data_IF_732662540065
#
_entry.id   IF_732662540065
#
_cell.length_a   1.000
_cell.length_b   1.000
_cell.length_c   1.000
_cell.angle_alpha   90.00
_cell.angle_beta   90.00
_cell.angle_gamma   90.00
#
_symmetry.space_group_name_H-M   'P 1'
#
loop_
_entity.id
_entity.type
_entity.pdbx_description
1 polymer ?
#
# COMPACT_ATOMS: atom_id res chain seq x y z
N UNK A 1 6.56 -18.77 8.69
CA UNK A 1 5.34 -17.61 9.66
C UNK A 1 4.74 -18.73 10.45
N UNK A 2 4.33 -18.20 11.58
CA UNK A 2 3.94 -19.34 12.42
C UNK A 2 2.61 -19.07 12.83
N UNK A 3 1.83 -17.63 12.03
CA UNK A 3 0.69 -17.45 12.17
C UNK A 3 -0.31 -17.55 11.17
N UNK A 4 -1.51 -18.27 10.73
CA UNK A 4 -2.67 -18.41 10.24
C UNK A 4 -3.92 -17.52 10.27
N UNK A 5 -4.46 -17.32 9.38
CA UNK A 5 -5.89 -17.05 9.06
C UNK A 5 -6.87 -18.27 8.76
N UNK A 6 -7.80 -18.20 9.25
CA UNK A 6 -8.65 -18.90 9.87
C UNK A 6 -10.06 -18.54 8.83
N UNK A 7 -9.65 -18.30 7.73
CA UNK A 7 -10.72 -17.39 6.62
C UNK A 7 -11.91 -18.26 6.52
N UNK A 8 -10.97 -19.42 6.10
CA UNK A 8 -12.06 -20.45 5.03
C UNK A 8 -13.10 -20.95 6.25
N UNK A 9 -12.81 -21.21 7.39
CA UNK A 9 -13.70 -21.87 8.25
C UNK A 9 -15.01 -20.97 8.59
N UNK A 10 -14.81 -20.12 8.32
CA UNK A 10 -15.81 -18.97 8.99
C UNK A 10 -16.44 -18.81 7.70
N UNK A 11 -16.00 -18.34 6.81
CA UNK A 11 -16.81 -18.60 5.71
C UNK A 11 -17.78 -19.81 5.22
N UNK A 12 -17.15 -20.92 5.70
CA UNK A 12 -18.11 -22.20 5.60
C UNK A 12 -19.01 -21.93 6.88
N UNK A 13 -18.53 -21.70 7.96
CA UNK A 13 -19.61 -21.58 9.02
C UNK A 13 -20.64 -20.45 8.33
N UNK A 14 -20.65 -19.37 7.60
CA UNK A 14 -21.67 -18.76 7.51
C UNK A 14 -22.46 -18.69 5.92
N UNK A 15 -21.55 -19.92 5.14
CA UNK A 15 -22.18 -19.87 3.72
C UNK A 15 -22.14 -19.04 2.75
N UNK A 16 -20.96 -17.98 3.19
CA UNK A 16 -20.70 -17.25 2.22
C UNK A 16 -19.14 -17.24 1.45
N UNK A 17 -19.63 -16.89 0.34
CA UNK A 17 -18.21 -16.89 -1.02
C UNK A 17 -17.17 -15.70 -0.76
N UNK A 18 -16.09 -15.97 -0.72
CA UNK A 18 -14.79 -15.05 -0.99
C UNK A 18 -15.13 -13.76 -1.73
N UNK A 19 -15.93 -13.90 -2.87
CA UNK A 19 -16.36 -12.97 -3.76
C UNK A 19 -17.16 -12.05 -3.26
N UNK A 20 -18.09 -12.76 -2.87
CA UNK A 20 -19.10 -11.82 -1.89
C UNK A 20 -18.11 -10.86 -0.23
N UNK A 21 -17.38 -11.65 0.21
CA UNK A 21 -16.91 -11.23 1.29
C UNK A 21 -15.78 -9.74 0.38
N UNK A 22 -15.10 -9.79 -0.84
CA UNK A 22 -14.18 -9.12 -1.08
C UNK A 22 -15.20 -7.82 -1.55
N UNK A 23 -16.72 -8.11 -2.16
CA UNK A 23 -17.53 -6.95 -2.34
C UNK A 23 -18.04 -6.35 -0.99
N UNK A 24 -18.22 -6.86 0.21
CA UNK A 24 -18.81 -6.56 1.32
C UNK A 24 -17.68 -5.89 1.93
N UNK A 25 -16.37 -6.67 2.08
CA UNK A 25 -15.43 -5.34 2.70
C UNK A 25 -14.23 -4.66 2.09
N UNK A 26 -15.00 -4.18 0.83
CA UNK A 26 -13.95 -2.98 -0.09
C UNK A 26 -12.50 -3.93 -0.37
N UNK A 27 -12.21 -5.36 -0.69
CA UNK A 27 -10.85 -5.48 -0.69
C UNK A 27 -10.66 -6.17 -2.04
N UNK A 28 -9.42 -6.44 -2.66
CA UNK A 28 -9.49 -7.12 -3.77
C UNK A 28 -9.84 -8.78 -3.62
N UNK A 29 -10.44 -9.36 -4.30
CA UNK A 29 -10.28 -11.16 -4.35
C UNK A 29 -8.77 -11.48 -4.36
N UNK A 30 -7.91 -11.04 -4.74
CA UNK A 30 -6.16 -11.39 -4.57
C UNK A 30 -6.08 -11.48 -3.20
N UNK A 31 -6.06 -9.88 -2.64
CA UNK A 31 -5.86 -9.82 -1.24
C UNK A 31 -6.77 -10.53 -0.36
N UNK A 32 -7.79 -11.16 -0.48
CA UNK A 32 -8.38 -12.03 0.59
C UNK A 32 -7.91 -13.69 0.06
N UNK A 33 -7.70 -13.36 -0.63
CA UNK A 33 -6.94 -15.17 -1.69
C UNK A 33 -5.36 -15.56 -0.92
N UNK A 34 -4.90 -14.34 -0.60
CA UNK A 34 -3.35 -14.51 0.03
C UNK A 34 -3.81 -15.07 1.63
N UNK A 35 -4.64 -14.03 2.19
CA UNK A 35 -4.82 -14.47 3.42
C UNK A 35 -5.79 -15.73 3.88
N UNK A 36 -6.72 -16.16 2.87
CA UNK A 36 -7.41 -17.74 2.79
C UNK A 36 -6.01 -18.30 2.72
N UNK A 37 -5.25 -18.74 1.85
CA UNK A 37 -3.92 -19.75 1.35
C UNK A 37 -2.85 -19.63 2.60
N UNK A 38 -2.98 -18.64 3.94
CA UNK A 38 -1.78 -18.56 4.89
C UNK A 38 -0.86 -17.80 4.19
N UNK A 39 -0.80 -17.56 2.73
CA UNK A 39 0.29 -17.01 1.92
C UNK A 39 0.68 -15.49 2.83
N UNK A 40 -0.01 -14.61 3.34
CA UNK A 40 -0.06 -13.28 3.84
C UNK A 40 1.21 -13.33 4.80
N UNK A 41 1.87 -12.12 4.64
CA UNK A 41 2.97 -11.70 5.43
C UNK A 41 2.31 -10.60 6.43
N UNK A 42 1.47 -10.02 6.25
CA UNK A 42 0.76 -8.65 6.74
C UNK A 42 -0.30 -8.75 6.79
N UNK A 43 -0.93 -7.96 7.84
CA UNK A 43 -2.42 -7.41 7.57
C UNK A 43 -2.61 -6.14 7.82
N UNK A 44 -2.79 -5.52 7.41
CA UNK A 44 -3.47 -3.86 8.14
C UNK A 44 -4.66 -4.15 9.04
N UNK A 45 -4.71 -3.40 10.29
CA UNK A 45 -5.27 -3.27 11.13
C UNK A 45 -6.91 -2.89 10.53
N UNK A 46 -7.31 -2.16 9.40
CA UNK A 46 -8.06 -1.31 9.10
C UNK A 46 -9.00 -2.73 8.00
N UNK A 47 -8.07 -3.32 7.42
CA UNK A 47 -8.48 -4.85 7.04
C UNK A 47 -9.12 -5.95 7.49
N UNK A 48 -7.98 -6.12 8.87
CA UNK A 48 -8.61 -7.10 9.85
C UNK A 48 -10.04 -6.17 10.78
N UNK A 49 -10.05 -5.70 10.90
CA UNK A 49 -11.27 -4.50 11.62
C UNK A 49 -12.25 -4.69 10.63
N UNK A 50 -12.53 -4.52 9.39
CA UNK A 50 -13.25 -4.32 8.17
C UNK A 50 -13.71 -5.82 8.17
N UNK A 51 -12.85 -7.15 8.31
CA UNK A 51 -13.17 -8.38 7.63
C UNK A 51 -14.21 -8.98 8.98
N UNK A 52 -13.54 -8.59 10.58
CA UNK A 52 -14.28 -8.82 11.61
C UNK A 52 -15.22 -8.35 11.78
N UNK A 53 -16.13 -7.13 11.16
CA UNK A 53 -17.39 -6.46 11.06
C UNK A 53 -18.34 -7.11 10.18
N UNK A 54 -17.58 -7.13 8.92
CA UNK A 54 -18.89 -8.13 8.27
C UNK A 54 -18.50 -9.77 8.48
N UNK A 55 -17.67 -10.22 9.07
CA UNK A 55 -18.16 -11.67 9.26
C UNK A 55 -18.59 -11.57 10.70
N UNK A 56 -18.79 -10.85 11.31
CA UNK A 56 -19.30 -10.47 12.74
C UNK A 56 -18.17 -11.80 13.37
N UNK A 57 -17.20 -11.41 13.61
CA UNK A 57 -16.23 -12.31 14.73
C UNK A 57 -15.08 -11.15 15.49
N UNK A 58 -14.30 -12.16 16.05
CA UNK A 58 -13.35 -11.21 17.06
C UNK A 58 -12.18 -12.09 16.06
N UNK A 59 -10.85 -11.05 16.35
CA UNK A 59 -9.36 -11.23 15.74
C UNK A 59 -9.06 -12.74 15.94
N UNK A 60 -9.07 -13.07 17.22
CA UNK A 60 -8.59 -14.74 17.99
C UNK A 60 -9.34 -15.40 17.01
N UNK A 61 -10.40 -15.35 16.45
CA UNK A 61 -11.29 -16.92 15.78
C UNK A 61 -11.04 -16.71 14.47
N UNK A 62 -10.31 -15.28 13.99
CA UNK A 62 -9.63 -15.01 12.53
C UNK A 62 -8.19 -15.88 12.37
N UNK A 63 -7.11 -15.35 13.48
CA UNK A 63 -5.78 -15.72 13.53
C UNK A 63 -5.72 -16.86 14.38
N UNK A 64 -4.78 -17.57 14.17
CA UNK A 64 -3.84 -18.43 15.44
C UNK A 64 -2.59 -19.22 15.10
N UNK A 65 -1.97 -18.67 16.28
CA UNK A 65 -0.57 -19.31 15.95
C UNK A 65 -0.21 -21.02 16.19
N UNK A 66 0.27 -21.45 15.30
CA UNK A 66 0.66 -22.73 14.35
C UNK A 66 1.96 -23.18 15.06
N UNK A 67 2.07 -24.19 16.05
CA UNK A 67 3.51 -24.57 16.44
C UNK A 67 4.29 -25.12 14.74
N UNK A 68 5.09 -25.07 14.16
CA UNK A 68 5.54 -25.39 13.07
C UNK A 68 6.75 -24.79 12.34
N UNK A 69 7.22 -25.53 11.25
CA UNK A 69 8.88 -25.13 11.19
C UNK A 69 8.40 -23.37 10.13
N UNK A 70 8.82 -22.50 11.11
CA UNK A 70 9.71 -20.85 10.87
C UNK A 70 9.60 -21.37 9.16
N UNK A 71 8.41 -21.18 8.11
CA UNK A 71 9.46 -20.18 7.10
C UNK A 71 10.15 -18.60 7.60
N UNK A 72 11.70 -18.60 7.56
CA UNK A 72 12.55 -17.75 7.75
C UNK A 72 12.65 -17.13 6.16
N UNK A 73 11.58 -16.77 5.38
CA UNK A 73 11.23 -16.53 4.09
C UNK A 73 11.85 -15.17 3.69
N UNK A 74 13.11 -15.96 3.35
CA UNK A 74 14.18 -14.45 2.89
C UNK A 74 13.63 -13.01 2.37
N UNK A 75 13.86 -12.20 2.78
CA UNK A 75 13.49 -10.63 2.49
C UNK A 75 13.11 -10.19 0.90
N UNK A 76 13.42 -11.17 -0.05
CA UNK A 76 13.40 -10.72 -0.89
C UNK A 76 11.81 -10.91 -1.18
N UNK A 77 11.67 -9.30 -1.53
CA UNK A 77 10.15 -9.11 -2.25
C UNK A 77 9.64 -8.66 -3.24
N UNK A 78 9.55 -10.12 -3.73
CA UNK A 78 9.44 -9.84 -5.12
C UNK A 78 8.48 -8.70 -5.83
N UNK A 79 7.95 -7.72 -5.37
CA UNK A 79 6.69 -6.76 -5.69
C UNK A 79 7.91 -5.42 -5.66
N UNK A 80 9.41 -5.00 -4.66
CA UNK A 80 10.14 -4.04 -5.15
C UNK A 80 10.39 -3.60 -6.31
N UNK A 81 9.77 -4.19 -7.54
CA UNK A 81 9.96 -3.44 -8.75
C UNK A 81 9.45 -1.69 -8.39
N UNK A 82 10.00 -0.78 -8.33
CA UNK A 82 9.93 0.51 -7.87
C UNK A 82 9.33 0.74 -9.75
N UNK A 83 8.38 1.26 -9.32
CA UNK A 83 7.55 2.10 -11.09
C UNK A 83 8.72 2.86 -11.73
N UNK A 84 8.49 2.43 -12.87
CA UNK A 84 9.36 3.68 -13.55
C UNK A 84 8.80 4.87 -13.17
N UNK A 85 9.08 5.62 -12.81
CA UNK A 85 9.00 6.90 -12.41
C UNK A 85 8.30 7.22 -13.65
N UNK A 86 6.77 7.44 -13.24
CA UNK A 86 6.21 8.35 -14.55
C UNK A 86 6.75 9.53 -14.68
N UNK A 87 6.86 9.88 -15.93
CA UNK A 87 6.95 11.21 -16.57
C UNK A 87 6.05 11.94 -16.15
N UNK A 88 6.06 12.74 -14.66
CA UNK A 88 5.24 13.28 -14.80
C UNK A 88 5.48 14.93 -15.40
N UNK A 89 4.45 15.63 -16.48
CA UNK A 89 4.81 16.82 -17.36
C UNK A 89 5.50 17.44 -16.49
N UNK A 90 5.93 18.69 -17.27
CA UNK A 90 6.23 19.71 -16.40
C UNK A 90 5.07 20.92 -15.98
N UNK A 91 4.93 20.60 -14.44
CA UNK A 91 4.10 21.60 -14.03
C UNK A 91 3.72 22.86 -14.66
N UNK A 92 2.81 23.28 -14.95
CA UNK A 92 2.58 24.63 -15.55
C UNK A 92 3.05 25.69 -14.56
N UNK A 93 3.88 26.38 -14.93
CA UNK A 93 4.37 27.46 -13.73
C UNK A 93 2.66 28.26 -13.62
N UNK A 94 2.42 28.26 -11.94
CA UNK A 94 1.27 28.60 -11.61
C UNK A 94 1.61 30.64 -11.43
N UNK A 95 0.26 30.95 -12.25
CA UNK A 95 0.94 32.17 -12.74
C UNK A 95 0.87 33.41 -11.10
N UNK A 96 1.91 33.84 -10.91
CA UNK A 96 2.10 34.66 -9.48
C UNK A 96 3.28 33.91 -8.51
N UNK A 97 3.39 32.77 -9.07
CA UNK A 97 4.47 31.67 -8.47
C UNK A 97 5.88 32.34 -8.51
N UNK A 98 6.85 32.91 -7.73
CA UNK A 98 7.97 33.49 -8.05
C UNK A 98 9.00 32.30 -7.90
N UNK A 99 10.21 31.83 -8.67
CA UNK A 99 10.84 30.95 -9.33
C UNK A 99 11.52 30.52 -8.09
N UNK A 100 11.40 28.97 -7.98
CA UNK A 100 12.22 28.68 -7.02
C UNK A 100 13.63 28.81 -6.82
N UNK A 101 14.07 29.78 -6.38
CA UNK A 101 15.84 29.89 -6.03
C UNK A 101 16.16 28.46 -5.22
N UNK A 102 16.98 27.31 -5.72
CA UNK A 102 17.30 26.30 -6.01
C UNK A 102 18.39 26.44 -4.07
N UNK A 103 18.68 25.57 -3.20
CA UNK A 103 18.48 25.24 -2.06
C UNK A 103 20.26 26.34 -2.32
N UNK A 104 20.62 27.28 -1.64
CA UNK A 104 21.84 28.03 -2.11
C UNK A 104 21.86 29.11 -2.54
N UNK A 105 20.98 29.45 -3.93
CA UNK A 105 20.90 30.82 -4.25
C UNK A 105 20.59 31.95 -3.57
N UNK A 106 20.69 33.17 -3.56
CA UNK A 106 20.53 34.16 -3.03
C UNK A 106 19.71 35.37 -3.84
N UNK A 107 18.75 36.25 -3.71
CA UNK A 107 18.10 36.87 -4.60
C UNK A 107 18.63 38.11 -5.26
N UNK A 108 19.94 38.25 -5.24
CA UNK A 108 20.41 39.17 -5.46
C UNK A 108 21.33 38.43 -6.79
N UNK A 109 21.69 37.63 -6.95
CA UNK A 109 22.52 36.70 -7.75
C UNK A 109 21.25 36.84 -9.23
N UNK A 110 20.37 37.23 -9.14
CA UNK A 110 19.35 36.81 -10.28
C UNK A 110 19.53 38.46 -11.16
N UNK A 111 20.11 39.33 -10.64
CA UNK A 111 19.45 40.74 -11.12
C UNK A 111 20.82 41.32 -12.23
N UNK A 112 22.34 40.53 -12.04
CA UNK A 112 23.06 41.14 -12.67
C UNK A 112 23.23 40.88 -14.10
N UNK A 113 21.72 39.92 -14.88
CA UNK A 113 21.59 38.57 -16.02
C UNK A 113 21.10 39.36 -16.97
N UNK A 114 20.69 40.91 -16.90
CA UNK A 114 19.91 41.77 -17.50
C UNK A 114 20.73 42.70 -18.62
N UNK A 115 22.08 42.87 -18.59
CA UNK A 115 22.94 43.68 -18.98
C UNK A 115 24.17 43.27 -20.01
N UNK A 116 23.13 42.34 -21.09
CA UNK A 116 23.63 41.50 -22.26
C UNK A 116 23.06 41.21 -23.31
N UNK A 117 22.85 42.88 -23.79
CA UNK A 117 22.10 42.89 -25.42
C UNK A 117 23.10 43.66 -26.29
N UNK A 118 23.73 43.29 -27.17
CA UNK A 118 24.01 43.55 -28.38
C UNK A 118 23.23 43.28 -28.92
N UNK A 119 22.20 44.15 -29.89
CA UNK A 119 23.32 45.27 -30.54
C UNK A 119 22.90 44.53 -32.22
#
# INVERSE_FOLDING_TARGET
MAIRVQLDRILLERRMSLTELADRVGVTLANLSILKTGKARAIRFTTLDALCRELNCQPGDLLTQEPGPQDVGSDEDPGRETPPARHEPPRRPEPGRPPHLGPGRRLGDALEAEEARPG
#
